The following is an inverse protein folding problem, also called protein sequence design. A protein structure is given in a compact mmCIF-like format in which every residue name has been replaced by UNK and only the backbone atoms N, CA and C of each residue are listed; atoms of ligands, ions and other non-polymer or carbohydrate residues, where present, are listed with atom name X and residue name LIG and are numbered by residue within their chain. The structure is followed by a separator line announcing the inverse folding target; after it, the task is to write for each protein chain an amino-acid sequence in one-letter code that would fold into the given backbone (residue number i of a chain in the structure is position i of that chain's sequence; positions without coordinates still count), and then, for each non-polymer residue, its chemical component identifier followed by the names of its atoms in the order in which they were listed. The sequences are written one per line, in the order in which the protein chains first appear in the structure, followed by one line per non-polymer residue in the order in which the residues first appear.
data_IF_276187966399
#
_entry.id   IF_276187966399
#
_cell.length_a   1.000
_cell.length_b   1.000
_cell.length_c   1.000
_cell.angle_alpha   90.00
_cell.angle_beta   90.00
_cell.angle_gamma   90.00
#
_symmetry.space_group_name_H-M   'P 1'
#
loop_
_entity.id
_entity.type
_entity.pdbx_description
1 polymer ?
#
# COMPACT_ATOMS: atom_id res chain seq x y z
N UNK A 1 -50.37 -16.41 28.13
CA UNK A 1 -49.81 -18.04 28.32
C UNK A 1 -49.47 -18.00 30.05
N UNK A 2 -48.99 -16.97 30.45
CA UNK A 2 -49.06 -17.10 32.44
C UNK A 2 -49.96 -17.61 33.42
N UNK A 3 -51.04 -17.07 32.87
CA UNK A 3 -52.63 -17.66 33.53
C UNK A 3 -52.74 -19.26 33.28
N UNK A 4 -52.64 -19.88 31.34
CA UNK A 4 -52.78 -21.36 31.44
C UNK A 4 -52.00 -22.07 31.99
N UNK A 5 -50.57 -22.29 32.06
CA UNK A 5 -49.57 -22.65 32.53
C UNK A 5 -49.67 -22.51 34.34
N UNK A 6 -50.21 -21.42 35.06
CA UNK A 6 -50.32 -21.66 36.61
C UNK A 6 -51.74 -22.19 36.63
N UNK A 7 -52.76 -22.64 35.77
CA UNK A 7 -54.01 -23.25 36.24
C UNK A 7 -54.02 -24.86 36.31
N UNK A 8 -53.07 -25.27 35.08
CA UNK A 8 -52.75 -26.34 35.34
C UNK A 8 -51.45 -27.00 36.17
N UNK A 9 -50.62 -25.93 37.00
CA UNK A 9 -49.66 -26.20 38.01
C UNK A 9 -50.37 -26.62 39.27
N UNK A 10 -51.73 -26.16 39.48
CA UNK A 10 -52.00 -25.65 40.54
C UNK A 10 -53.36 -27.12 40.22
N UNK A 11 -54.11 -27.28 39.37
CA UNK A 11 -54.42 -28.67 39.33
C UNK A 11 -53.57 -29.63 39.35
N UNK A 12 -52.17 -29.80 39.02
CA UNK A 12 -51.40 -30.73 39.28
C UNK A 12 -50.49 -31.00 40.69
N UNK A 13 -50.39 -30.02 41.46
CA UNK A 13 -50.25 -30.24 42.75
C UNK A 13 -51.25 -30.40 43.85
N UNK A 14 -52.67 -30.51 43.93
CA UNK A 14 -53.98 -30.96 44.55
C UNK A 14 -54.19 -32.05 44.18
N UNK A 15 -54.01 -32.96 43.52
CA UNK A 15 -54.23 -34.38 42.80
C UNK A 15 -52.95 -35.32 43.40
N UNK A 16 -51.80 -34.92 44.28
CA UNK A 16 -50.48 -35.69 44.72
C UNK A 16 -50.17 -35.85 43.51
N UNK A 17 -50.26 -35.65 42.30
CA UNK A 17 -49.33 -35.80 41.39
C UNK A 17 -47.97 -35.34 40.97
N UNK A 18 -46.76 -35.13 42.37
CA UNK A 18 -45.70 -34.32 42.25
C UNK A 18 -44.74 -34.64 41.24
N UNK A 19 -44.82 -36.04 40.54
CA UNK A 19 -43.66 -36.37 39.69
C UNK A 19 -44.39 -35.97 38.27
N UNK A 20 -45.74 -35.60 38.20
CA UNK A 20 -46.21 -34.90 36.84
C UNK A 20 -45.52 -33.61 36.52
N UNK A 21 -45.76 -32.78 37.43
CA UNK A 21 -45.74 -31.35 38.00
C UNK A 21 -44.15 -31.27 37.89
N UNK A 22 -43.23 -32.36 38.34
CA UNK A 22 -41.64 -31.92 37.49
C UNK A 22 -41.57 -32.11 36.49
N UNK A 23 -41.95 -33.25 35.85
CA UNK A 23 -41.99 -33.11 34.21
C UNK A 23 -42.65 -32.06 33.86
N UNK A 24 -43.73 -31.17 33.99
CA UNK A 24 -43.91 -30.31 32.84
C UNK A 24 -43.19 -28.71 33.60
N UNK A 25 -42.57 -28.83 34.79
CA UNK A 25 -41.42 -27.43 34.80
C UNK A 25 -40.51 -27.81 34.44
N UNK A 26 -40.02 -29.03 33.88
CA UNK A 26 -38.69 -29.00 33.30
C UNK A 26 -38.81 -29.33 31.79
N UNK A 27 -39.94 -29.53 31.40
CA UNK A 27 -40.59 -29.01 30.00
C UNK A 27 -40.20 -27.68 29.76
N UNK A 28 -41.04 -26.59 30.77
CA UNK A 28 -41.08 -25.17 30.84
C UNK A 28 -39.58 -24.72 30.92
N UNK A 29 -38.82 -25.19 31.30
CA UNK A 29 -37.55 -24.47 31.95
C UNK A 29 -36.90 -25.12 29.67
N UNK A 30 -36.99 -26.31 29.78
CA UNK A 30 -36.09 -26.36 28.65
C UNK A 30 -36.86 -25.58 27.47
N UNK A 31 -38.30 -25.30 26.99
CA UNK A 31 -38.69 -24.41 26.02
C UNK A 31 -38.38 -23.07 26.34
N UNK A 32 -38.28 -22.45 27.79
CA UNK A 32 -37.48 -20.96 27.90
C UNK A 32 -35.84 -20.97 27.48
N UNK A 33 -35.06 -22.10 28.26
CA UNK A 33 -34.06 -22.04 27.42
C UNK A 33 -33.57 -22.39 25.87
N UNK A 34 -34.48 -23.08 25.17
CA UNK A 34 -34.43 -22.92 23.52
C UNK A 34 -34.81 -21.70 22.76
N UNK A 35 -35.83 -21.23 23.39
CA UNK A 35 -35.99 -19.67 22.98
C UNK A 35 -34.95 -18.97 23.38
N UNK A 36 -34.46 -18.74 24.68
CA UNK A 36 -32.73 -17.81 24.05
C UNK A 36 -31.71 -18.38 23.93
N UNK A 37 -31.78 -19.33 23.46
CA UNK A 37 -30.94 -19.98 22.74
C UNK A 37 -30.69 -19.46 21.16
N UNK A 38 -32.52 -19.85 20.55
CA UNK A 38 -32.72 -19.11 19.20
C UNK A 38 -32.50 -17.48 19.11
N UNK A 39 -32.64 -16.50 20.42
CA UNK A 39 -32.84 -15.72 20.47
C UNK A 39 -30.95 -14.91 20.36
N UNK A 40 -30.15 -15.32 21.11
CA UNK A 40 -28.59 -15.44 20.63
C UNK A 40 -28.12 -15.61 19.78
N UNK A 41 -29.03 -16.84 18.78
CA UNK A 41 -28.56 -17.31 17.84
C UNK A 41 -28.91 -16.33 16.64
N UNK A 42 -29.90 -15.46 16.60
CA UNK A 42 -30.59 -14.59 15.46
C UNK A 42 -29.36 -13.11 15.67
N UNK A 43 -29.22 -12.80 17.49
CA UNK A 43 -28.41 -11.90 17.58
C UNK A 43 -26.86 -12.02 17.07
N UNK A 44 -26.65 -13.37 17.41
CA UNK A 44 -24.86 -13.48 16.51
C UNK A 44 -24.70 -13.70 15.25
N UNK A 45 -25.87 -13.90 14.64
CA UNK A 45 -25.75 -14.03 13.02
C UNK A 45 -25.93 -12.62 12.21
N UNK A 46 -26.78 -12.25 13.45
CA UNK A 46 -26.81 -10.21 12.44
C UNK A 46 -25.67 -9.72 12.93
N UNK A 47 -25.21 -9.88 14.04
CA UNK A 47 -23.44 -9.22 13.91
C UNK A 47 -22.65 -9.64 13.20
N UNK A 48 -22.52 -11.33 13.18
CA UNK A 48 -21.91 -11.60 11.99
C UNK A 48 -21.94 -11.16 10.62
N UNK A 49 -22.96 -11.06 9.93
CA UNK A 49 -23.14 -9.74 9.00
C UNK A 49 -22.99 -8.76 8.87
N UNK A 50 -23.07 -7.82 10.07
CA UNK A 50 -22.52 -6.56 10.00
C UNK A 50 -20.74 -6.75 10.13
N UNK A 51 -20.19 -7.41 11.13
CA UNK A 51 -19.04 -7.36 10.76
C UNK A 51 -18.41 -7.74 9.79
N UNK A 52 -19.05 -8.62 9.00
CA UNK A 52 -18.64 -9.24 7.56
C UNK A 52 -18.44 -8.09 6.44
N UNK A 53 -19.70 -7.43 6.43
CA UNK A 53 -19.85 -5.60 5.53
C UNK A 53 -19.02 -5.45 5.61
N UNK A 54 -18.25 -4.35 7.04
CA UNK A 54 -17.56 -3.65 7.32
C UNK A 54 -16.16 -4.40 6.77
N UNK A 55 -15.86 -5.56 7.26
CA UNK A 55 -14.45 -6.24 6.69
C UNK A 55 -14.41 -6.17 4.93
N UNK A 56 -15.51 -6.70 4.23
CA UNK A 56 -15.33 -6.48 3.02
C UNK A 56 -15.35 -5.19 2.28
N UNK A 57 -15.84 -4.04 3.31
CA UNK A 57 -16.25 -2.54 2.81
C UNK A 57 -14.22 -2.36 2.80
N UNK A 58 -13.88 -2.80 4.01
CA UNK A 58 -12.05 -2.63 4.32
C UNK A 58 -11.39 -2.99 3.29
N UNK A 59 -11.77 -3.91 3.02
CA UNK A 59 -10.74 -5.15 2.24
C UNK A 59 -11.17 -4.44 0.89
N UNK A 60 -11.70 -4.18 0.31
CA UNK A 60 -12.17 -3.60 -1.05
C UNK A 60 -11.78 -2.15 -1.41
N UNK A 61 -11.38 -1.28 0.47
CA UNK A 61 -11.05 -0.15 0.11
C UNK A 61 -9.32 -0.45 -0.25
N UNK A 62 -8.80 -0.87 0.58
CA UNK A 62 -7.51 -1.64 0.72
C UNK A 62 -7.12 -1.83 -0.63
N UNK A 63 -8.00 -2.77 -1.06
CA UNK A 63 -7.45 -3.30 -2.74
C UNK A 63 -7.52 -1.96 -3.82
N UNK A 64 -8.03 -1.35 -3.84
CA UNK A 64 -8.24 -0.07 -4.47
C UNK A 64 -6.81 1.11 -4.31
N UNK A 65 -6.85 0.97 -3.11
CA UNK A 65 -5.06 1.83 -2.63
C UNK A 65 -4.34 1.48 -3.32
N UNK A 66 -4.19 -0.04 -2.78
CA UNK A 66 -2.53 -1.40 -3.70
C UNK A 66 -2.82 -1.14 -5.17
N UNK A 67 -4.05 -1.17 -5.48
CA UNK A 67 -4.08 -1.18 -7.17
C UNK A 67 -3.81 0.23 -7.98
N UNK A 68 -3.83 1.33 -6.72
CA UNK A 68 -3.37 2.59 -7.29
C UNK A 68 -2.25 2.88 -7.17
N UNK A 69 -1.50 2.28 -5.82
CA UNK A 69 0.24 2.08 -5.43
C UNK A 69 0.90 1.22 -6.53
N UNK A 70 0.71 0.26 -6.69
CA UNK A 70 0.61 -0.18 -8.12
C UNK A 70 0.99 0.77 -9.48
N UNK A 71 0.18 1.51 -10.03
CA UNK A 71 0.19 2.52 -10.52
C UNK A 71 1.40 3.68 -10.65
N UNK A 72 1.43 4.06 -9.66
CA UNK A 72 2.22 5.19 -8.55
C UNK A 72 3.84 4.69 -9.09
N UNK A 73 4.11 3.12 -8.32
CA UNK A 73 5.20 2.57 -8.32
C UNK A 73 5.92 2.33 -9.91
N UNK A 74 4.91 2.00 -11.10
CA UNK A 74 5.38 2.01 -12.31
C UNK A 74 5.77 3.02 -12.60
N UNK A 75 4.88 4.50 -12.50
CA UNK A 75 5.43 5.84 -13.00
C UNK A 75 6.61 6.30 -12.13
N UNK A 76 7.02 6.18 -11.38
CA UNK A 76 8.35 5.99 -10.73
C UNK A 76 9.14 5.82 -11.43
N UNK A 77 9.35 4.28 -11.64
CA UNK A 77 10.16 3.42 -12.97
C UNK A 77 10.66 3.79 -14.01
N UNK A 78 9.52 4.14 -14.66
CA UNK A 78 8.99 5.19 -15.79
C UNK A 78 10.07 6.15 -15.67
N UNK A 79 9.62 6.91 -14.99
CA UNK A 79 10.66 8.19 -14.29
C UNK A 79 12.11 8.07 -13.96
N UNK A 80 12.29 7.27 -12.99
CA UNK A 80 13.79 6.84 -13.33
C UNK A 80 14.64 6.25 -14.42
N UNK A 81 13.61 5.59 -15.43
CA UNK A 81 14.55 5.26 -16.29
C UNK A 81 14.57 6.31 -17.31
N UNK A 82 13.31 7.45 -17.14
CA UNK A 82 13.65 8.30 -18.31
C UNK A 82 15.28 9.16 -18.00
N UNK A 83 15.12 9.38 -16.60
CA UNK A 83 16.34 10.12 -15.74
C UNK A 83 17.88 9.25 -15.88
N UNK A 84 17.88 8.06 -15.75
CA UNK A 84 19.01 7.28 -16.02
C UNK A 84 19.31 7.28 -17.81
N UNK A 85 18.68 7.28 -18.59
CA UNK A 85 19.02 7.84 -20.06
C UNK A 85 19.44 8.91 -20.02
N UNK A 86 19.16 9.98 -19.52
CA UNK A 86 18.93 11.15 -19.62
C UNK A 86 20.80 11.48 -19.06
N UNK A 87 21.23 10.61 -18.02
CA UNK A 87 22.85 10.99 -17.41
C UNK A 87 23.11 10.12 -18.34
N UNK A 88 22.95 9.17 -19.07
CA UNK A 88 24.01 8.51 -19.60
C UNK A 88 24.14 8.87 -20.72
N UNK A 89 23.23 9.79 -21.62
CA UNK A 89 23.34 10.64 -22.89
C UNK A 89 24.48 12.06 -22.37
N UNK A 90 24.60 12.68 -20.98
CA UNK A 90 25.28 13.07 -20.84
C UNK A 90 26.61 12.51 -20.60
N UNK A 91 27.09 11.67 -19.72
CA UNK A 91 28.02 10.77 -19.75
C UNK A 91 28.70 10.79 -21.03
N UNK A 92 27.90 9.11 -21.74
CA UNK A 92 28.29 9.60 -23.52
C UNK A 92 28.74 10.55 -23.94
N UNK A 93 28.42 11.64 -24.01
CA UNK A 93 29.19 12.64 -25.36
C UNK A 93 30.34 13.67 -24.17
N UNK A 94 30.54 13.15 -22.86
CA UNK A 94 31.69 14.03 -22.16
C UNK A 94 32.69 12.58 -22.44
N UNK A 95 32.27 11.43 -22.40
CA UNK A 95 33.89 10.18 -22.61
C UNK A 95 34.18 10.29 -23.94
N UNK A 96 33.30 10.31 -24.79
CA UNK A 96 32.98 11.05 -26.42
C UNK A 96 33.90 11.57 -26.77
N UNK A 97 33.78 13.14 -26.05
CA UNK A 97 33.95 14.18 -26.65
C UNK A 97 33.30 14.58 -27.84
N UNK A 98 31.85 14.37 -27.78
CA UNK A 98 31.01 14.81 -29.10
C UNK A 98 30.49 16.01 -29.18
N UNK A 99 30.50 16.73 -30.32
CA UNK A 99 29.39 18.30 -30.17
C UNK A 99 28.83 18.17 -29.81
N UNK A 100 28.35 19.52 -28.95
CA UNK A 100 27.09 20.09 -28.11
C UNK A 100 25.81 20.05 -29.30
N UNK A 101 25.09 19.20 -28.65
CA UNK A 101 23.53 19.40 -29.73
C UNK A 101 22.46 19.80 -28.83
N UNK A 102 21.28 20.35 -29.72
CA UNK A 102 20.72 20.37 -28.83
C UNK A 102 19.93 19.79 -27.96
N UNK A 103 19.76 18.10 -28.35
CA UNK A 103 19.06 16.79 -27.94
C UNK A 103 19.79 16.91 -26.28
N UNK A 104 21.48 17.18 -26.58
CA UNK A 104 21.85 16.93 -25.70
C UNK A 104 21.88 18.36 -24.53
N UNK A 105 21.74 19.75 -25.15
CA UNK A 105 21.17 21.08 -24.28
C UNK A 105 20.03 20.29 -23.38
N UNK A 106 18.74 19.82 -23.87
CA UNK A 106 17.81 18.78 -23.40
C UNK A 106 18.05 17.96 -22.03
N UNK A 107 18.67 17.46 -22.48
CA UNK A 107 19.22 16.45 -21.27
C UNK A 107 20.13 16.66 -20.11
N UNK A 108 21.05 17.82 -20.85
CA UNK A 108 22.01 18.52 -19.36
C UNK A 108 20.98 19.34 -18.59
N UNK A 109 19.80 19.58 -19.01
CA UNK A 109 19.05 20.39 -17.89
C UNK A 109 18.18 19.41 -17.24
N UNK A 110 18.20 18.03 -17.71
CA UNK A 110 17.72 17.74 -16.77
C UNK A 110 17.87 16.07 -15.92
N UNK A 111 19.03 16.19 -16.07
CA UNK A 111 20.09 15.08 -15.23
C UNK A 111 19.40 14.92 -14.06
N UNK A 112 19.45 16.24 -13.58
CA UNK A 112 18.63 15.67 -11.87
C UNK A 112 17.29 15.32 -11.97
N UNK A 113 16.98 14.20 -11.13
CA UNK A 113 15.69 13.68 -10.58
C UNK A 113 15.36 13.94 -9.45
N UNK A 114 13.81 13.84 -8.94
CA UNK A 114 13.39 14.01 -7.75
C UNK A 114 12.42 12.96 -7.43
N UNK A 115 11.86 12.93 -6.21
CA UNK A 115 10.83 12.46 -6.00
C UNK A 115 10.31 11.10 -5.56
N UNK A 116 10.27 10.59 -4.50
CA UNK A 116 10.38 8.92 -4.07
C UNK A 116 8.24 8.79 -4.31
N UNK A 117 8.28 7.11 -3.86
CA UNK A 117 7.15 6.80 -3.82
C UNK A 117 6.19 7.06 -2.45
N UNK A 118 5.21 7.25 -2.39
CA UNK A 118 4.59 7.64 -0.90
C UNK A 118 3.25 6.86 -0.96
N UNK A 119 3.00 5.79 0.06
CA UNK A 119 1.97 4.67 -0.22
C UNK A 119 0.44 5.32 0.09
N UNK A 120 -0.28 4.91 -0.43
CA UNK A 120 -1.73 5.45 -0.54
C UNK A 120 -2.26 4.67 0.97
N UNK A 121 -2.10 5.28 1.89
CA UNK A 121 -2.56 4.74 3.83
C UNK A 121 -3.85 4.67 4.30
N UNK A 122 -4.61 5.44 3.75
CA UNK A 122 -6.40 5.76 4.35
C UNK A 122 -6.69 4.53 5.12
N UNK A 123 -7.14 3.58 3.40
CA UNK A 123 -7.96 2.49 4.37
C UNK A 123 -7.03 1.56 5.34
N UNK A 124 -5.91 1.18 5.35
CA UNK A 124 -5.08 1.20 6.33
C UNK A 124 -5.21 1.47 7.36
N UNK A 125 -5.16 2.42 8.11
CA UNK A 125 -5.02 3.53 9.14
C UNK A 125 -6.60 3.52 9.65
N UNK A 126 -7.63 3.78 8.49
CA UNK A 126 -8.83 3.46 9.05
C UNK A 126 -9.14 1.85 9.10
N UNK A 127 -8.63 0.88 8.82
CA UNK A 127 -8.54 -0.46 9.07
C UNK A 127 -7.96 -0.77 10.69
N UNK A 128 -6.96 0.02 11.33
CA UNK A 128 -6.20 0.23 12.01
C UNK A 128 -7.12 0.62 13.34
N UNK A 129 -7.47 2.09 13.15
CA UNK A 129 -8.57 2.54 13.97
C UNK A 129 -9.51 1.86 14.38
N UNK A 130 -9.98 0.94 13.50
CA UNK A 130 -11.39 0.28 13.95
C UNK A 130 -11.23 -0.85 14.62
N UNK A 131 -9.96 -1.78 14.32
CA UNK A 131 -9.55 -2.82 15.03
C UNK A 131 -8.93 -3.47 13.94
N UNK A 132 -8.05 -4.34 13.95
CA UNK A 132 -7.63 -4.67 12.77
C UNK A 132 -7.87 -6.21 12.62
N UNK A 133 -8.28 -6.63 14.10
CA UNK A 133 -8.96 -7.77 13.88
C UNK A 133 -10.53 -8.15 13.46
N UNK A 134 -10.96 -6.86 12.82
CA UNK A 134 -11.90 -6.97 12.04
C UNK A 134 -11.92 -7.70 10.25
N UNK A 135 -10.52 -8.13 10.27
CA UNK A 135 -9.91 -9.01 9.16
C UNK A 135 -10.13 -10.07 9.82
N UNK A 136 -10.80 -11.26 9.71
CA UNK A 136 -11.43 -12.39 10.01
C UNK A 136 -10.23 -13.86 9.59
N UNK A 137 -9.43 -13.34 8.22
CA UNK A 137 -8.51 -14.23 7.96
C UNK A 137 -6.90 -13.51 8.69
N UNK A 138 -6.69 -14.21 9.28
CA UNK A 138 -5.25 -14.10 10.15
C UNK A 138 -4.28 -13.89 9.16
N UNK A 139 -4.33 -14.88 8.30
CA UNK A 139 -3.00 -14.84 7.35
C UNK A 139 -3.56 -13.70 6.73
N UNK A 140 -4.56 -13.49 6.13
CA UNK A 140 -4.55 -11.83 5.13
C UNK A 140 -4.50 -10.59 6.10
N UNK A 141 -4.67 -10.76 7.39
CA UNK A 141 -4.50 -9.53 8.48
C UNK A 141 -2.78 -9.28 8.21
N UNK A 142 -2.26 -10.73 8.86
CA UNK A 142 -0.79 -10.44 9.02
C UNK A 142 -0.02 -9.99 7.60
N UNK A 143 -0.48 -10.38 6.26
CA UNK A 143 0.35 -9.92 4.82
C UNK A 143 -0.34 -8.40 4.58
N UNK A 144 -1.24 -7.95 5.22
CA UNK A 144 -1.58 -6.28 4.28
C UNK A 144 -0.94 -5.76 5.55
N UNK A 145 -0.91 -5.91 7.11
CA UNK A 145 0.68 -5.19 7.99
C UNK A 145 1.64 -5.46 7.70
N UNK A 146 1.96 -6.33 7.28
CA UNK A 146 3.35 -6.75 6.88
C UNK A 146 3.75 -5.78 5.67
N UNK A 147 2.71 -5.71 4.54
CA UNK A 147 3.24 -4.93 3.47
C UNK A 147 3.21 -3.32 3.89
N UNK A 148 2.20 -3.16 4.46
CA UNK A 148 2.01 -1.85 4.82
C UNK A 148 3.28 -1.09 5.85
N UNK A 149 3.33 -1.96 7.41
CA UNK A 149 4.33 -1.22 8.50
C UNK A 149 5.95 -1.76 8.07
N UNK A 150 6.06 -2.64 7.40
CA UNK A 150 7.38 -3.14 7.10
C UNK A 150 7.52 -3.09 5.52
N UNK A 151 7.31 -3.50 4.84
CA UNK A 151 7.95 -3.72 2.97
C UNK A 151 7.63 -2.58 2.45
N UNK A 152 6.50 -1.41 2.98
CA UNK A 152 6.88 0.32 2.31
C UNK A 152 7.61 1.04 2.86
N UNK A 153 7.77 0.63 4.06
CA UNK A 153 8.95 1.70 4.61
C UNK A 153 10.17 1.13 4.12
N UNK A 154 10.87 0.49 3.37
CA UNK A 154 12.06 0.20 2.58
C UNK A 154 12.09 1.02 1.70
N UNK A 155 10.29 1.26 1.03
CA UNK A 155 10.07 1.41 -0.62
C UNK A 155 10.04 3.39 -0.33
N UNK A 156 10.18 3.76 0.94
CA UNK A 156 9.86 5.27 1.34
C UNK A 156 10.87 5.80 1.88
N UNK A 157 10.93 5.11 3.23
CA UNK A 157 12.17 6.44 4.04
C UNK A 157 13.61 5.30 3.99
N UNK A 158 13.77 4.40 3.62
CA UNK A 158 15.36 3.65 3.71
C UNK A 158 15.98 4.14 2.49
N UNK A 159 14.81 3.41 1.40
CA UNK A 159 15.01 4.38 -0.25
C UNK A 159 15.44 5.73 -0.29
N UNK A 160 15.08 6.55 0.46
CA UNK A 160 15.10 7.96 0.36
C UNK A 160 16.45 8.20 1.12
N UNK A 161 16.84 7.68 2.05
CA UNK A 161 17.68 8.02 3.21
C UNK A 161 18.90 7.86 2.16
N UNK A 162 18.87 6.37 1.40
CA UNK A 162 20.34 6.25 0.46
C UNK A 162 19.92 6.96 -0.50
N UNK A 163 19.18 7.00 -1.30
CA UNK A 163 19.71 8.44 -2.46
C UNK A 163 19.72 9.79 -2.17
N UNK A 164 19.65 10.38 -0.71
CA UNK A 164 19.52 11.71 -0.39
C UNK A 164 21.03 11.91 -0.73
N UNK A 165 22.34 10.91 -0.22
CA UNK A 165 23.31 11.59 -0.45
C UNK A 165 23.95 11.81 -1.77
N UNK A 166 23.36 10.66 -3.04
CA UNK A 166 23.75 10.59 -3.86
C UNK A 166 23.33 11.70 -4.65
N UNK A 167 22.19 12.22 -4.97
CA UNK A 167 21.55 13.42 -5.26
C UNK A 167 22.00 14.44 -4.79
N UNK A 168 22.56 15.19 -3.54
CA UNK A 168 23.29 15.95 -3.45
C UNK A 168 24.22 16.11 -3.81
N UNK A 169 25.01 15.50 -3.98
CA UNK A 169 26.23 15.00 -4.67
C UNK A 169 26.45 15.51 -6.31
N UNK A 170 25.16 15.06 -6.49
CA UNK A 170 25.18 15.09 -8.38
C UNK A 170 23.96 16.32 -8.12
N UNK A 171 22.96 17.21 -7.25
CA UNK A 171 22.96 18.13 -7.66
C UNK A 171 23.80 19.21 -7.86
N UNK A 172 24.75 18.81 -6.49
CA UNK A 172 25.80 20.04 -6.69
C UNK A 172 26.96 20.41 -7.24
N UNK A 173 27.18 19.21 -8.00
CA UNK A 173 28.05 19.25 -9.29
C UNK A 173 27.65 19.57 -10.60
N UNK A 174 26.04 18.87 -10.30
CA UNK A 174 25.24 19.67 -11.74
C UNK A 174 25.51 21.08 -11.73
N UNK A 175 25.06 21.71 -10.69
CA UNK A 175 24.69 22.86 -10.44
C UNK A 175 26.28 23.99 -10.72
N UNK A 176 27.18 23.42 -10.22
CA UNK A 176 28.56 23.74 -10.47
C UNK A 176 29.16 23.58 -11.59
N UNK A 177 28.92 22.86 -12.88
CA UNK A 177 29.39 22.48 -14.17
C UNK A 177 28.49 23.11 -15.23
N UNK A 178 26.78 23.22 -15.25
CA UNK A 178 26.20 22.94 -16.04
C UNK A 178 25.39 24.62 -15.74
N UNK A 179 25.32 25.90 -16.79
CA UNK A 179 24.38 26.69 -16.79
C UNK A 179 22.95 26.51 -17.53
N UNK A 180 21.92 26.88 -16.80
CA UNK A 180 20.54 26.90 -17.39
C UNK A 180 20.45 27.82 -18.58
N UNK A 181 20.07 27.76 -19.34
CA UNK A 181 19.24 28.78 -20.87
C UNK A 181 18.12 28.82 -20.74
N UNK A 182 17.45 29.99 -20.60
CA UNK A 182 16.20 29.94 -20.85
C UNK A 182 15.86 30.76 -22.31
N UNK A 183 15.00 30.20 -23.40
CA UNK A 183 14.53 30.31 -24.51
C UNK A 183 13.07 30.67 -24.07
N UNK A 184 12.74 32.03 -23.84
CA UNK A 184 11.43 32.64 -23.89
C UNK A 184 10.43 31.69 -22.89
N UNK A 185 9.61 30.56 -23.04
CA UNK A 185 9.07 29.83 -22.60
C UNK A 185 9.64 29.02 -21.27
N UNK A 186 9.49 29.26 -20.09
CA UNK A 186 9.96 28.41 -19.08
C UNK A 186 9.42 26.90 -19.01
N UNK A 187 8.83 26.22 -20.19
CA UNK A 187 8.36 24.91 -20.38
C UNK A 187 9.88 24.27 -21.11
N UNK A 188 10.48 25.10 -21.79
CA UNK A 188 11.84 24.46 -22.74
C UNK A 188 13.35 25.44 -21.91
N UNK A 189 13.40 24.71 -20.86
CA UNK A 189 14.35 24.44 -20.13
C UNK A 189 15.20 23.71 -21.00
N UNK A 190 16.64 24.74 -21.08
CA UNK A 190 17.92 24.13 -22.04
C UNK A 190 18.97 24.26 -21.20
N UNK A 191 19.64 23.60 -20.99
CA UNK A 191 21.25 23.85 -20.74
C UNK A 191 22.25 23.03 -21.05
N UNK A 192 23.59 23.94 -20.69
CA UNK A 192 25.11 23.40 -21.34
C UNK A 192 26.11 23.35 -20.76
N UNK A 193 27.08 22.97 -20.55
CA UNK A 193 27.92 22.88 -19.86
C UNK A 193 28.61 24.76 -19.48
N UNK A 194 29.08 24.95 -18.35
CA UNK A 194 29.84 26.11 -17.86
C UNK A 194 30.81 26.21 -18.84
N UNK A 195 31.65 25.05 -19.27
CA UNK A 195 33.02 25.35 -19.69
C UNK A 195 33.19 23.46 -20.46
N UNK A 196 32.88 23.27 -22.26
CA UNK A 196 32.64 22.25 -22.51
C UNK A 196 34.28 21.32 -21.82
N UNK A 197 35.37 21.97 -22.34
CA UNK A 197 36.49 21.47 -22.53
C UNK A 197 37.14 21.08 -21.16
N UNK A 198 36.86 21.36 -19.68
CA UNK A 198 36.66 21.25 -18.15
C UNK A 198 36.35 20.11 -18.18
N UNK A 199 34.51 20.00 -18.16
CA UNK A 199 33.93 19.14 -17.80
C UNK A 199 34.09 17.59 -18.67
N UNK A 200 34.62 18.18 -19.92
CA UNK A 200 34.97 16.56 -20.42
C UNK A 200 36.20 16.00 -19.41
N UNK A 201 36.54 16.88 -19.22
CA UNK A 201 38.11 15.94 -18.38
C UNK A 201 38.00 15.72 -17.14
N UNK A 202 36.39 16.49 -16.65
CA UNK A 202 36.24 15.96 -15.53
C UNK A 202 35.92 14.94 -14.82
N UNK A 203 36.70 13.89 -14.34
CA UNK A 203 36.31 12.43 -13.85
C UNK A 203 35.52 12.79 -12.66
N UNK A 204 35.41 13.01 -11.73
CA UNK A 204 35.04 12.69 -10.66
C UNK A 204 33.20 13.46 -11.25
N UNK A 205 33.29 14.67 -11.67
CA UNK A 205 31.67 14.41 -12.12
C UNK A 205 30.96 13.32 -13.75
N UNK A 206 31.45 12.44 -14.01
CA UNK A 206 31.58 11.28 -15.00
C UNK A 206 31.44 10.41 -13.85
N UNK A 207 32.07 10.55 -12.78
CA UNK A 207 31.62 9.28 -11.78
C UNK A 207 30.00 9.16 -11.00
N UNK A 208 30.04 10.79 -11.02
CA UNK A 208 28.83 11.19 -9.88
C UNK A 208 27.71 10.56 -11.03
N UNK A 209 27.79 11.05 -12.25
CA UNK A 209 26.90 10.73 -13.31
C UNK A 209 26.57 9.24 -13.40
N UNK A 210 27.66 7.84 -13.32
CA UNK A 210 27.74 7.04 -12.80
C UNK A 210 27.16 6.23 -11.80
N UNK A 211 27.41 6.71 -10.56
CA UNK A 211 26.57 6.65 -9.35
C UNK A 211 25.06 7.05 -9.35
N UNK A 212 24.70 7.81 -10.01
CA UNK A 212 23.18 8.51 -10.41
C UNK A 212 22.41 7.29 -11.31
N UNK A 213 23.28 6.79 -12.38
CA UNK A 213 21.96 5.96 -12.88
C UNK A 213 22.01 4.70 -12.51
N UNK A 214 23.36 4.37 -11.68
CA UNK A 214 23.22 3.12 -11.09
C UNK A 214 22.57 2.99 -9.91
N UNK A 215 21.98 3.70 -9.27
CA UNK A 215 21.33 4.36 -8.55
C UNK A 215 19.81 4.65 -8.70
N UNK A 216 18.99 4.72 -9.72
CA UNK A 216 18.24 4.74 -10.78
C UNK A 216 17.73 3.14 -11.16
N UNK A 217 18.68 2.70 -11.40
CA UNK A 217 18.51 1.27 -11.38
C UNK A 217 18.02 0.58 -10.02
N UNK A 218 18.57 0.37 -9.53
CA UNK A 218 18.75 0.16 -7.89
C UNK A 218 16.97 0.50 -7.23
N UNK A 219 17.05 1.78 -7.40
CA UNK A 219 15.16 2.33 -7.08
C UNK A 219 14.44 1.42 -8.04
N UNK A 220 14.24 1.46 -9.39
CA UNK A 220 13.75 0.28 -10.00
C UNK A 220 13.70 -1.46 -9.46
N UNK A 221 14.81 -1.84 -9.07
CA UNK A 221 14.67 -3.17 -9.05
C UNK A 221 13.79 -3.14 -7.97
N UNK A 222 14.02 -2.16 -6.72
CA UNK A 222 13.36 -2.46 -5.37
C UNK A 222 11.92 -1.99 -5.33
N UNK A 223 11.65 -0.57 -6.61
CA UNK A 223 10.08 -0.53 -6.91
C UNK A 223 9.07 -1.67 -7.48
N UNK A 224 10.19 -2.56 -8.32
CA UNK A 224 9.66 -3.62 -8.84
C UNK A 224 9.23 -4.88 -7.52
N UNK A 225 10.53 -4.96 -6.67
CA UNK A 225 10.25 -5.79 -6.10
C UNK A 225 8.85 -5.64 -4.92
N UNK A 226 8.75 -4.37 -4.83
CA UNK A 226 7.41 -3.84 -3.93
C UNK A 226 6.11 -4.02 -4.68
N UNK A 227 5.99 -4.02 -6.23
CA UNK A 227 5.13 -4.39 -6.55
C UNK A 227 4.35 -5.50 -6.95
N UNK A 228 5.37 -6.81 -6.97
CA UNK A 228 5.46 -7.91 -6.53
C UNK A 228 4.46 -8.75 -5.41
N UNK A 229 5.37 -7.52 -4.24
CA UNK A 229 4.69 -7.83 -2.79
C UNK A 229 2.85 -7.33 -2.85
N UNK A 230 3.12 -6.51 -3.14
CA UNK A 230 1.55 -5.60 -3.15
C UNK A 230 0.66 -6.26 -4.38
N UNK A 231 1.41 -6.85 -5.40
CA UNK A 231 0.25 -7.85 -6.42
C UNK A 231 -0.06 -8.72 -5.24
N UNK A 232 0.75 -9.01 -4.36
CA UNK A 232 0.80 -10.45 -3.99
C UNK A 232 -0.60 -10.16 -2.64
N UNK A 233 -0.39 -9.43 -1.57
CA UNK A 233 -1.79 -8.77 -0.92
C UNK A 233 -3.02 -9.05 -1.82
N UNK A 234 -3.04 -7.96 -3.08
CA UNK A 234 -3.95 -7.94 -3.72
C UNK A 234 -4.87 -9.31 -3.99
N UNK A 235 -4.27 -9.88 -4.66
CA UNK A 235 -4.67 -11.40 -4.74
C UNK A 235 -5.31 -11.91 -3.65
N UNK A 236 -4.42 -12.27 -2.34
CA UNK A 236 -4.88 -12.81 -1.28
C UNK A 236 -6.76 -12.07 -1.02
N UNK A 237 -6.55 -10.76 -0.92
CA UNK A 237 -8.11 -10.07 -0.96
C UNK A 237 -8.85 -10.19 -1.96
N UNK A 238 -8.98 -10.59 -3.20
CA UNK A 238 -9.53 -10.96 -4.08
C UNK A 238 -10.30 -12.03 -4.08
N UNK A 239 -9.04 -13.32 -3.52
CA UNK A 239 -9.78 -14.04 -3.44
C UNK A 239 -10.73 -14.46 -1.73
N UNK A 240 -10.22 -13.78 -0.93
CA UNK A 240 -11.25 -13.79 0.08
C UNK A 240 -12.71 -12.82 -0.55
N UNK A 241 -12.34 -12.05 -0.88
CA UNK A 241 -13.54 -11.30 -1.64
C UNK A 241 -14.40 -12.45 -2.64
N UNK A 242 -13.68 -13.46 -3.51
CA UNK A 242 -14.30 -13.97 -4.02
C UNK A 242 -14.90 -15.12 -3.61
N UNK A 243 -14.30 -15.52 -2.13
CA UNK A 243 -14.95 -16.65 -1.10
C UNK A 243 -16.39 -16.70 -0.57
N UNK A 244 -17.10 -15.26 -0.56
CA UNK A 244 -17.75 -14.05 0.26
C UNK A 244 -19.04 -13.95 -0.72
N UNK A 245 -18.67 -14.20 -2.27
CA UNK A 245 -19.80 -14.05 -2.94
C UNK A 245 -20.77 -15.66 -3.29
N UNK A 246 -20.04 -16.38 -3.05
CA UNK A 246 -20.73 -17.87 -3.04
C UNK A 246 -21.53 -18.07 -1.71
#
# INVERSE_FOLDING_TARGET
MIKFFRKIRQNLLSEGKTGKYLKYAIGEIVLVVIGILIALQINNWNNNRIEYKIETNILSEILVNLEKDVINLNLKIKYNNDKAKLNRDVLEHLEQRTPLTDSLKWSYARIIGRGNFEPITVAYENLKSKGIDIIHNDSLRIAISELYDFKYFYLTEDLRSDYEHVKSLHETEAYKNIKTIFRGDLAQRWAEPVNLAEIQNNIYFQEILKQAIGFYSYMNSTYERGIKENMAVQNQIKNELKQREK
#
